data_IF_860913480370
#
_entry.id   IF_860913480370
#
_cell.length_a   1.000
_cell.length_b   1.000
_cell.length_c   1.000
_cell.angle_alpha   90.00
_cell.angle_beta   90.00
_cell.angle_gamma   90.00
#
_symmetry.space_group_name_H-M   'P 1'
#
loop_
_entity.id
_entity.type
_entity.pdbx_description
1 polymer ?
#
# COMPACT_ATOMS: atom_id res chain seq x y z
N UNK A 1 -10.09 1.22 -20.15
CA UNK A 1 -10.44 1.03 -18.24
C UNK A 1 -9.42 1.48 -18.27
N UNK A 2 -9.08 2.32 -16.91
CA UNK A 2 -8.11 2.93 -16.49
C UNK A 2 -7.25 2.40 -15.20
N UNK A 3 -6.80 1.26 -15.03
CA UNK A 3 -6.65 0.65 -13.65
C UNK A 3 -5.00 0.94 -12.76
N UNK A 4 -5.13 1.12 -11.87
CA UNK A 4 -4.06 1.58 -11.10
C UNK A 4 -3.92 0.38 -10.25
N UNK A 5 -2.62 0.15 -9.65
CA UNK A 5 -1.93 -1.31 -8.80
C UNK A 5 -1.04 -0.18 -7.69
N UNK A 6 -1.71 -0.43 -6.55
CA UNK A 6 -1.07 -0.20 -5.13
C UNK A 6 -0.32 -1.05 -4.43
N UNK A 7 1.02 -1.29 -4.47
CA UNK A 7 1.44 -2.95 -3.96
C UNK A 7 1.73 -2.61 -2.57
N UNK A 8 2.34 -3.11 -2.06
CA UNK A 8 3.21 -3.18 -0.65
C UNK A 8 3.14 -4.66 0.03
N UNK A 9 3.78 -3.91 1.42
CA UNK A 9 3.41 -5.16 2.23
C UNK A 9 2.27 -4.95 3.09
N UNK A 10 1.93 -3.93 4.02
CA UNK A 10 1.25 -3.97 4.60
C UNK A 10 0.72 -4.82 5.75
N UNK A 11 1.87 -4.51 6.62
CA UNK A 11 2.22 -4.93 8.07
C UNK A 11 2.27 -3.91 9.11
N UNK A 12 0.85 -3.38 9.53
CA UNK A 12 -0.28 -3.47 8.80
C UNK A 12 -0.71 -2.01 8.35
N UNK A 13 -1.85 -2.11 7.80
CA UNK A 13 -2.16 -0.81 6.58
C UNK A 13 -2.79 -0.03 7.63
N UNK A 14 -2.67 1.19 6.89
CA UNK A 14 -2.15 2.70 7.67
C UNK A 14 -3.42 3.26 7.28
N UNK A 15 -3.87 4.86 7.70
CA UNK A 15 -4.13 5.70 7.25
C UNK A 15 -3.52 6.59 6.51
N UNK A 16 -2.22 6.19 6.30
CA UNK A 16 -1.50 6.74 4.93
C UNK A 16 -1.52 6.16 3.54
N UNK A 17 -2.05 4.95 3.98
CA UNK A 17 -1.87 3.74 3.06
C UNK A 17 -3.55 3.93 2.66
N UNK A 18 -4.58 3.75 3.63
CA UNK A 18 -6.08 4.52 3.38
C UNK A 18 -6.03 5.83 2.34
N UNK A 19 -5.44 6.68 2.31
CA UNK A 19 -5.25 8.44 2.07
C UNK A 19 -5.18 7.86 0.68
N UNK A 20 -3.85 7.03 0.29
CA UNK A 20 -3.75 6.84 -0.81
C UNK A 20 -4.57 6.30 -1.78
N UNK A 21 -5.47 5.20 -1.36
CA UNK A 21 -6.11 4.50 -2.27
C UNK A 21 -7.86 5.45 -2.14
N UNK A 22 -7.73 6.59 -1.42
CA UNK A 22 -8.52 7.46 -1.40
C UNK A 22 -8.31 8.22 -2.77
N UNK A 23 -6.98 8.40 -2.72
CA UNK A 23 -6.63 9.46 -3.95
C UNK A 23 -6.78 8.35 -5.31
N UNK A 24 -6.72 7.38 -5.45
CA UNK A 24 -6.52 6.51 -6.66
C UNK A 24 -8.03 6.21 -6.84
N UNK A 25 -8.29 5.72 -6.31
CA UNK A 25 -9.75 5.45 -6.43
C UNK A 25 -10.95 6.88 -7.14
N UNK A 26 -10.28 8.13 -6.92
CA UNK A 26 -10.73 8.99 -7.58
C UNK A 26 -10.46 9.16 -8.94
N UNK A 27 -9.42 8.91 -9.46
CA UNK A 27 -8.60 8.90 -10.05
C UNK A 27 -8.21 8.20 -11.80
N UNK A 28 -8.40 6.69 -10.87
CA UNK A 28 -8.88 5.52 -11.68
C UNK A 28 -10.11 4.67 -11.70
N UNK A 29 -10.31 4.03 -13.22
CA UNK A 29 -11.52 3.34 -13.04
C UNK A 29 -11.56 2.00 -12.16
N UNK A 30 -10.23 1.69 -11.76
CA UNK A 30 -10.29 0.57 -11.27
C UNK A 30 -8.68 0.33 -10.59
N UNK A 31 -8.88 0.18 -8.47
CA UNK A 31 -7.68 0.10 -8.29
C UNK A 31 -7.83 -1.07 -7.14
N UNK A 32 -6.50 -1.71 -7.49
CA UNK A 32 -6.44 -3.21 -7.12
C UNK A 32 -5.12 -2.98 -5.75
N UNK A 33 -5.48 -3.46 -4.68
CA UNK A 33 -4.31 -2.80 -3.40
C UNK A 33 -3.94 -4.73 -3.52
N UNK A 34 -2.49 -4.69 -3.74
CA UNK A 34 -2.41 -6.01 -3.73
C UNK A 34 -0.63 -6.33 -2.98
N UNK A 35 -0.90 -6.94 -1.73
CA UNK A 35 -0.08 -7.70 -0.91
C UNK A 35 1.00 -8.21 -1.82
N UNK A 36 2.07 -7.83 -1.95
CA UNK A 36 3.31 -8.43 -2.47
C UNK A 36 4.31 -9.08 -1.78
N UNK A 37 4.39 -10.33 -1.57
CA UNK A 37 4.87 -10.81 -0.52
C UNK A 37 6.49 -10.93 -0.79
N UNK A 38 7.07 -10.78 0.21
CA UNK A 38 8.84 -11.07 0.19
C UNK A 38 8.96 -12.00 1.21
N UNK A 39 9.59 -13.28 0.38
CA UNK A 39 9.73 -14.58 1.09
C UNK A 39 10.28 -14.49 2.06
N UNK A 40 11.55 -13.04 2.08
CA UNK A 40 13.07 -13.00 3.17
C UNK A 40 12.58 -11.99 4.23
N UNK A 41 11.56 -11.44 4.46
CA UNK A 41 10.98 -10.33 5.10
C UNK A 41 9.80 -11.20 6.31
N UNK A 42 10.26 -11.17 7.41
CA UNK A 42 9.62 -11.24 8.49
C UNK A 42 8.30 -10.41 8.72
N UNK A 43 6.92 -11.21 9.10
CA UNK A 43 6.05 -9.88 9.63
C UNK A 43 5.22 -9.86 10.87
N UNK A 44 4.51 -9.07 11.36
CA UNK A 44 3.83 -8.66 12.25
C UNK A 44 2.77 -9.84 12.36
N UNK A 45 1.69 -9.46 11.25
CA UNK A 45 0.74 -9.72 10.86
C UNK A 45 0.58 -11.00 9.84
N UNK A 46 0.73 -12.84 9.79
CA UNK A 46 0.15 -13.11 8.17
C UNK A 46 -0.65 -12.56 7.43
N UNK A 47 -0.38 -13.32 6.60
CA UNK A 47 -1.39 -12.83 5.20
C UNK A 47 -2.35 -12.63 5.13
N UNK A 48 -3.23 -13.89 5.82
CA UNK A 48 -4.52 -13.57 5.90
C UNK A 48 -5.25 -12.52 6.38
N UNK A 49 -4.13 -12.49 8.00
CA UNK A 49 -4.56 -11.28 8.78
C UNK A 49 -4.64 -9.49 8.05
N UNK A 50 -3.33 -9.31 7.87
CA UNK A 50 -3.23 -8.59 6.05
C UNK A 50 -4.30 -8.14 5.33
N UNK A 51 -4.47 -9.42 4.79
CA UNK A 51 -5.46 -9.35 3.50
C UNK A 51 -7.10 -8.85 4.25
N UNK A 52 -7.69 -9.40 5.19
CA UNK A 52 -8.42 -9.04 5.61
C UNK A 52 -8.31 -7.53 6.56
N UNK A 53 -7.43 -6.92 6.83
CA UNK A 53 -7.32 -5.63 7.45
C UNK A 53 -8.02 -4.81 6.21
N UNK A 54 -6.70 -5.04 4.89
CA UNK A 54 -7.19 -4.36 4.00
C UNK A 54 -8.63 -4.21 3.38
N UNK A 55 -9.44 -5.54 3.33
CA UNK A 55 -10.37 -5.34 2.87
C UNK A 55 -11.52 -4.58 3.63
N UNK A 56 -11.37 -4.88 4.91
CA UNK A 56 -12.18 -3.85 5.88
C UNK A 56 -11.97 -2.27 5.65
N UNK A 57 -10.56 -2.22 5.81
CA UNK A 57 -10.41 -0.26 5.75
C UNK A 57 -10.55 0.14 4.09
N UNK A 58 -10.98 -0.85 3.06
CA UNK A 58 -11.77 -0.34 1.65
C UNK A 58 -12.86 -0.49 1.03
N UNK A 59 -13.72 -1.01 2.26
CA UNK A 59 -14.92 -1.64 1.78
C UNK A 59 -15.66 -0.54 1.00
N UNK A 60 -15.87 0.65 1.64
CA UNK A 60 -16.29 1.96 0.93
C UNK A 60 -16.19 2.66 -0.19
N UNK A 61 -15.11 1.67 -0.41
CA UNK A 61 -14.57 1.82 -1.79
C UNK A 61 -14.98 1.06 -3.00
N UNK A 62 -16.42 1.63 -3.67
CA UNK A 62 -16.67 0.71 -5.03
C UNK A 62 -15.92 0.12 -6.14
N UNK A 63 -14.66 0.62 -6.56
CA UNK A 63 -13.42 0.49 -7.33
C UNK A 63 -12.91 -0.13 -7.17
N UNK A 64 -12.71 -0.41 -5.80
CA UNK A 64 -11.03 -0.63 -5.13
C UNK A 64 -11.22 -2.28 -4.74
N UNK A 65 -10.32 -3.21 -5.20
CA UNK A 65 -10.10 -4.86 -5.15
C UNK A 65 -8.83 -4.75 -4.50
N UNK A 66 -8.84 -6.08 -3.44
CA UNK A 66 -7.83 -6.88 -2.48
C UNK A 66 -7.41 -7.78 -3.38
N UNK A 67 -6.17 -7.86 -3.32
CA UNK A 67 -5.50 -9.50 -3.70
C UNK A 67 -4.34 -9.62 -2.90
N UNK A 68 -3.04 -10.87 -3.44
CA UNK A 68 -2.08 -10.86 -3.17
C UNK A 68 -1.09 -11.76 -3.86
N UNK A 69 0.10 -11.52 -4.21
CA UNK A 69 0.82 -12.03 -4.59
C UNK A 69 2.46 -12.09 -4.87
N UNK A 70 2.80 -13.44 -5.25
CA UNK A 70 4.50 -13.67 -4.78
C UNK A 70 5.39 -13.76 -5.44
N UNK A 71 5.19 -12.94 -6.82
CA UNK A 71 5.84 -12.08 -7.66
C UNK A 71 6.50 -10.84 -7.41
N UNK A 72 6.73 -10.46 -8.76
CA UNK A 72 7.73 -8.97 -8.58
C UNK A 72 6.13 -8.30 -9.33
N UNK A 73 6.27 -6.93 -8.38
CA UNK A 73 4.94 -5.75 -8.70
C UNK A 73 5.44 -6.03 -9.94
N UNK A 74 6.08 -5.31 -10.85
CA UNK A 74 6.03 -4.96 -12.30
C UNK A 74 5.34 -6.07 -13.22
N UNK A 75 5.79 -7.65 -12.81
CA UNK A 75 5.00 -8.62 -13.54
C UNK A 75 3.27 -8.61 -12.92
N UNK A 76 3.33 -8.21 -11.93
CA UNK A 76 2.03 -8.54 -11.56
C UNK A 76 0.95 -7.40 -12.10
N UNK A 77 1.85 -6.28 -12.03
CA UNK A 77 0.81 -4.97 -12.63
C UNK A 77 0.42 -5.28 -14.13
N UNK A 78 1.53 -5.79 -14.95
CA UNK A 78 1.43 -6.07 -16.48
C UNK A 78 0.23 -7.68 -16.22
N UNK A 79 0.15 -8.11 -15.53
CA UNK A 79 -0.66 -9.57 -15.70
C UNK A 79 -2.08 -8.65 -15.42
N UNK A 80 -2.30 -7.93 -14.48
CA UNK A 80 -3.94 -7.22 -14.43
C UNK A 80 -4.25 -6.11 -15.32
N UNK A 81 -3.04 -6.01 -15.58
CA UNK A 81 -3.49 -4.48 -17.10
C UNK A 81 -3.50 -3.23 -16.35
N UNK A 82 -2.98 -2.95 -15.62
CA UNK A 82 -2.76 -2.14 -14.64
C UNK A 82 -1.79 -0.83 -16.07
N UNK A 83 -2.06 0.31 -15.89
CA UNK A 83 -1.48 1.37 -16.69
C UNK A 83 -0.48 2.03 -15.67
N UNK A 84 -0.77 2.41 -14.45
CA UNK A 84 0.06 2.73 -13.28
C UNK A 84 0.21 1.76 -12.02
N UNK A 85 1.30 1.80 -11.37
CA UNK A 85 1.84 1.88 -10.25
C UNK A 85 1.84 3.03 -9.49
N UNK A 86 1.20 3.09 -8.11
CA UNK A 86 1.16 3.97 -7.62
C UNK A 86 1.43 3.93 -6.55
N UNK A 87 2.72 4.85 -5.81
CA UNK A 87 3.25 4.97 -4.51
C UNK A 87 3.07 5.96 -3.44
N UNK A 88 3.29 6.38 -2.65
CA UNK A 88 3.45 7.41 -1.62
C UNK A 88 4.65 7.83 -1.43
N UNK A 89 5.06 9.50 -1.38
CA UNK A 89 6.34 9.44 -0.50
C UNK A 89 5.97 10.39 0.64
N UNK A 90 7.05 10.05 1.84
CA UNK A 90 6.63 10.87 2.93
C UNK A 90 7.94 11.97 3.00
N UNK A 91 9.29 11.42 2.76
CA UNK A 91 10.20 12.14 3.07
C UNK A 91 11.30 12.47 1.88
N UNK A 92 12.31 12.79 1.48
CA UNK A 92 13.38 12.23 0.80
C UNK A 92 14.11 11.05 0.40
N UNK A 93 14.15 10.46 1.48
CA UNK A 93 14.86 8.96 1.34
C UNK A 93 13.89 8.09 0.80
N UNK A 94 12.49 8.11 1.17
CA UNK A 94 11.37 7.29 0.72
C UNK A 94 11.73 7.63 -1.05
N UNK A 95 11.56 9.08 -1.34
CA UNK A 95 11.89 9.77 -2.67
C UNK A 95 12.73 8.88 -3.38
N UNK A 96 13.94 9.02 -3.27
CA UNK A 96 14.84 8.43 -3.56
C UNK A 96 14.72 6.68 -3.75
N UNK A 97 14.46 5.92 -3.12
CA UNK A 97 13.98 4.57 -3.18
C UNK A 97 13.04 4.25 -4.10
N UNK A 98 11.91 5.14 -3.96
CA UNK A 98 10.48 4.93 -4.77
C UNK A 98 11.38 5.41 -6.45
N UNK A 99 11.98 5.93 -6.42
CA UNK A 99 12.31 6.45 -8.06
C UNK A 99 13.50 5.52 -8.37
N UNK A 100 14.14 4.73 -7.53
CA UNK A 100 15.11 3.60 -8.22
C UNK A 100 14.04 2.43 -8.72
N UNK A 101 12.98 2.13 -7.96
CA UNK A 101 11.73 1.12 -8.17
C UNK A 101 11.31 1.67 -9.08
N UNK A 102 10.60 2.76 -9.31
CA UNK A 102 9.93 3.27 -10.63
C UNK A 102 10.60 2.95 -11.45
N UNK A 103 12.04 2.96 -11.76
CA UNK A 103 12.51 3.19 -12.99
C UNK A 103 12.86 1.64 -13.13
N UNK A 104 13.33 0.67 -12.27
CA UNK A 104 13.35 -0.95 -12.29
C UNK A 104 11.90 -1.32 -13.06
N UNK A 105 10.77 -0.96 -12.42
CA UNK A 105 9.65 -1.46 -13.02
C UNK A 105 8.93 -0.91 -14.28
N UNK A 106 9.43 0.18 -14.58
CA UNK A 106 9.60 0.85 -16.22
C UNK A 106 10.31 -0.22 -16.86
N UNK A 107 11.21 -0.58 -16.64
CA UNK A 107 12.60 -1.26 -17.28
C UNK A 107 12.25 -3.02 -18.32
N UNK A 108 11.50 -3.25 -16.74
CA UNK A 108 10.99 -4.56 -16.92
C UNK A 108 9.85 -4.84 -17.59
N UNK A 109 8.55 -4.02 -17.41
CA UNK A 109 7.39 -4.11 -18.16
C UNK A 109 6.92 -3.10 -18.80
N UNK A 110 7.52 -2.01 -18.61
CA UNK A 110 6.93 -0.53 -19.15
C UNK A 110 5.92 0.23 -18.50
N UNK A 111 5.90 -0.15 -17.44
CA UNK A 111 4.16 0.03 -16.56
C UNK A 111 5.10 1.06 -15.34
N UNK A 112 4.44 2.38 -15.51
CA UNK A 112 5.21 3.75 -14.94
C UNK A 112 4.36 3.53 -13.36
N UNK A 113 5.22 4.54 -12.64
CA UNK A 113 4.86 4.84 -11.14
C UNK A 113 4.57 6.07 -11.12
N UNK A 114 3.10 6.52 -10.20
CA UNK A 114 3.40 7.26 -9.95
C UNK A 114 3.40 7.98 -8.18
N UNK A 115 4.01 8.68 -8.26
CA UNK A 115 4.48 9.11 -6.65
C UNK A 115 3.75 10.63 -6.16
N UNK A 116 3.03 10.05 -5.10
CA UNK A 116 1.95 10.59 -4.40
C UNK A 116 2.47 11.10 -2.94
N UNK A 117 3.03 12.72 -2.92
CA UNK A 117 3.41 13.21 -1.66
C UNK A 117 2.69 13.09 -0.32
N UNK A 118 2.64 12.64 0.76
CA UNK A 118 2.21 12.74 1.54
C UNK A 118 1.72 14.34 2.42
N UNK A 119 0.65 14.36 2.78
CA UNK A 119 0.53 15.33 3.51
C UNK A 119 1.12 15.41 5.36
N UNK A 120 1.67 16.57 5.19
CA UNK A 120 2.74 16.92 6.65
C UNK A 120 1.24 16.06 7.36
N UNK A 121 0.54 16.43 7.56
CA UNK A 121 -0.27 15.24 8.88
C UNK A 121 -0.23 14.28 9.39
N UNK A 122 -0.01 13.20 7.81
CA UNK A 122 0.46 11.82 8.35
C UNK A 122 1.66 11.27 7.57
N UNK A 123 2.30 12.60 7.51
CA UNK A 123 3.64 11.93 6.75
C UNK A 123 4.62 11.24 7.44
N UNK A 124 4.46 11.62 9.10
CA UNK A 124 4.99 10.68 9.82
C UNK A 124 4.08 9.26 10.44
N UNK A 125 3.69 8.94 9.11
CA UNK A 125 3.18 7.52 9.64
C UNK A 125 3.49 6.71 9.02
N UNK A 126 3.86 5.72 9.16
CA UNK A 126 4.09 4.08 8.67
C UNK A 126 3.87 3.08 9.58
N UNK A 127 3.98 2.09 9.15
CA UNK A 127 3.82 0.46 9.15
C UNK A 127 4.80 0.30 10.28
N UNK A 128 5.89 0.27 9.89
CA UNK A 128 7.18 0.65 10.59
C UNK A 128 6.96 0.85 12.43
N UNK A 129 6.40 2.20 12.20
CA UNK A 129 5.96 2.84 13.52
C UNK A 129 4.76 2.36 14.08
N UNK A 130 3.87 1.39 13.54
CA UNK A 130 2.95 1.05 14.12
C UNK A 130 3.44 -0.12 14.85
N UNK A 131 4.05 -0.99 14.15
CA UNK A 131 4.69 -1.88 15.01
C UNK A 131 5.53 -1.45 15.92
N UNK A 132 6.03 -0.97 16.13
CA UNK A 132 7.08 -0.28 17.08
C UNK A 132 6.34 -0.24 18.24
N UNK A 133 4.78 1.17 18.07
CA UNK A 133 4.27 0.96 19.11
C UNK A 133 3.79 -0.08 19.59
N UNK A 134 3.11 -0.71 18.61
CA UNK A 134 2.21 -2.31 19.31
C UNK A 134 3.28 -2.79 20.53
N UNK A 135 4.66 -3.08 19.63
CA UNK A 135 5.50 -3.69 20.50
C UNK A 135 5.82 -3.37 21.92
N UNK A 136 5.62 -1.26 22.19
CA UNK A 136 5.50 -1.17 23.07
C UNK A 136 4.51 -0.54 23.95
N UNK A 137 3.08 -1.72 23.25
CA UNK A 137 2.03 -1.26 24.27
C UNK A 137 1.41 -0.45 24.07
N UNK A 138 2.06 0.73 23.31
CA UNK A 138 1.24 2.02 23.06
C UNK A 138 -0.40 1.88 22.69
N UNK A 139 -1.05 3.05 21.69
CA UNK A 139 -2.16 3.07 21.57
C UNK A 139 -1.50 3.30 19.96
N UNK A 140 -2.25 2.59 19.08
CA UNK A 140 -2.28 2.86 17.32
C UNK A 140 -3.39 3.40 16.91
N UNK A 141 -4.23 3.51 17.76
CA UNK A 141 -5.65 4.16 16.91
C UNK A 141 -5.64 5.50 15.95
N UNK A 142 -5.03 6.30 16.04
CA UNK A 142 -4.63 6.86 15.32
C UNK A 142 -3.60 6.85 14.04
N UNK A 143 -3.41 5.79 14.10
CA UNK A 143 -2.63 5.44 12.62
C UNK A 143 -2.66 4.63 12.41
N UNK A 144 -4.40 4.01 12.57
CA UNK A 144 -4.72 3.07 11.43
C UNK A 144 -6.35 2.92 10.96
N UNK A 145 -6.71 2.92 10.15
CA UNK A 145 -7.92 2.64 9.66
C UNK A 145 -9.30 2.89 11.00
N UNK A 146 -10.38 3.04 11.01
CA UNK A 146 -11.50 3.18 12.08
C UNK A 146 -11.75 1.77 12.13
N UNK A 147 -11.88 1.37 10.55
CA UNK A 147 -11.99 -0.08 10.18
C UNK A 147 -11.63 -1.49 11.14
N UNK A 148 -10.05 -0.82 11.65
CA UNK A 148 -9.28 -2.36 11.34
C UNK A 148 -8.62 -1.93 13.46
N UNK A 149 -9.35 -1.14 14.06
CA UNK A 149 -8.80 -0.50 15.27
C UNK A 149 -9.16 -1.80 16.48
N UNK A 150 -10.15 -2.27 15.85
CA UNK A 150 -10.08 -3.62 17.13
C UNK A 150 -9.68 -4.90 16.98
N UNK A 151 -8.92 -5.12 15.77
CA UNK A 151 -8.31 -6.23 15.27
C UNK A 151 -6.96 -5.85 15.69
N UNK A 152 -6.22 -4.50 16.51
CA UNK A 152 -4.42 -4.31 16.76
C UNK A 152 -4.57 -4.81 18.24
#
# INVERSE_FOLDING_TARGET
MKIALIPGTFDPFTIGHLELVKIASSLFDKVVVCILVNPNKTHLFDEDARLSMIRRSVEAFSNVSVDIDHGYTADYAKKIGAEYIVRGIRNEIDAKYEMEMADFNLKRTGVRTLLIPAPEEIAGISSTRVREELKQGNSVEALVPEEIKSVL
#
